data_IF_247836099597
#
_entry.id   IF_247836099597
#
_cell.length_a   1.000
_cell.length_b   1.000
_cell.length_c   1.000
_cell.angle_alpha   90.00
_cell.angle_beta   90.00
_cell.angle_gamma   90.00
#
_symmetry.space_group_name_H-M   'P 1'
#
loop_
_entity.id
_entity.type
_entity.pdbx_description
1 polymer ?
#
# COMPACT_ATOMS: atom_id res chain seq x y z
N UNK A 1 21.23 -7.71 -0.18
CA UNK A 1 20.95 -6.49 -1.04
C UNK A 1 19.98 -5.71 0.29
N UNK A 2 20.43 -4.39 -0.21
CA UNK A 2 19.52 -3.26 0.57
C UNK A 2 17.99 -3.41 0.17
N UNK A 3 16.89 -2.78 1.26
CA UNK A 3 15.78 -3.12 0.70
C UNK A 3 15.46 -2.09 -0.32
N UNK A 4 14.52 -2.30 -1.50
CA UNK A 4 14.50 -1.18 -2.82
C UNK A 4 13.87 0.09 -1.97
N UNK A 5 13.17 0.37 -1.07
CA UNK A 5 13.08 1.30 -0.11
C UNK A 5 14.18 2.35 -0.12
N UNK A 6 15.10 1.70 0.46
CA UNK A 6 16.26 2.33 1.11
C UNK A 6 17.37 2.81 -0.40
N UNK A 7 17.25 1.89 -1.21
CA UNK A 7 18.35 2.24 -2.66
C UNK A 7 17.47 3.76 -3.20
N UNK A 8 16.29 3.44 -3.31
CA UNK A 8 15.46 4.72 -3.84
C UNK A 8 16.21 6.43 -3.11
N UNK A 9 15.66 6.24 -1.65
CA UNK A 9 16.18 7.00 -0.60
C UNK A 9 17.74 7.54 -0.88
N UNK A 10 18.82 6.58 -1.16
CA UNK A 10 20.06 6.57 -1.19
C UNK A 10 20.38 7.98 -2.06
N UNK A 11 19.88 7.83 -3.44
CA UNK A 11 20.02 8.88 -4.75
C UNK A 11 19.96 10.33 -3.70
N UNK A 12 18.89 10.50 -3.08
CA UNK A 12 18.32 11.86 -2.88
C UNK A 12 19.25 12.28 -1.01
N UNK A 13 19.38 10.91 -0.75
CA UNK A 13 20.49 11.09 0.66
C UNK A 13 21.46 11.26 0.61
N UNK A 14 22.35 11.11 -0.64
CA UNK A 14 23.88 10.70 -1.48
C UNK A 14 23.94 12.59 -1.21
N UNK A 15 22.65 13.46 -1.68
CA UNK A 15 23.26 15.09 -1.64
C UNK A 15 23.37 15.31 -0.15
N UNK A 16 23.15 14.93 0.88
CA UNK A 16 23.64 15.31 2.24
C UNK A 16 24.87 14.41 2.96
N UNK A 17 25.24 15.38 3.53
CA UNK A 17 26.39 14.66 4.83
C UNK A 17 25.32 14.19 6.03
N UNK A 18 25.38 13.46 6.11
CA UNK A 18 24.61 12.73 7.83
C UNK A 18 25.41 11.29 8.21
N UNK A 19 25.14 11.54 9.95
CA UNK A 19 25.53 10.24 10.63
C UNK A 19 23.92 9.49 10.74
N UNK A 20 23.45 7.77 10.78
CA UNK A 20 22.75 7.35 11.25
C UNK A 20 22.37 7.35 12.28
N UNK A 21 21.77 7.46 13.44
CA UNK A 21 22.28 7.16 15.22
C UNK A 21 20.20 6.73 15.59
N UNK A 22 19.93 5.44 15.75
CA UNK A 22 19.33 4.61 16.74
C UNK A 22 18.98 6.33 17.52
N UNK A 23 17.35 6.09 17.70
CA UNK A 23 16.85 7.03 18.80
C UNK A 23 15.67 5.95 19.32
N UNK A 24 15.70 5.73 20.99
CA UNK A 24 14.68 5.14 21.38
C UNK A 24 13.40 5.78 21.18
N UNK A 25 12.25 4.74 21.11
CA UNK A 25 10.70 5.74 20.60
C UNK A 25 10.17 6.62 21.90
N UNK A 26 10.93 6.00 23.22
CA UNK A 26 10.14 7.61 24.36
C UNK A 26 11.01 8.16 24.21
N UNK A 27 12.19 8.74 23.47
CA UNK A 27 13.12 10.11 23.36
C UNK A 27 12.03 10.64 21.74
N UNK A 28 11.73 9.83 20.82
CA UNK A 28 11.27 10.21 20.08
C UNK A 28 9.54 11.16 19.92
N UNK A 29 9.06 11.45 20.81
CA UNK A 29 8.01 11.44 21.24
C UNK A 29 7.48 13.29 20.22
N UNK A 30 8.54 13.65 20.05
CA UNK A 30 8.18 15.29 19.21
C UNK A 30 8.16 14.23 17.84
N UNK A 31 8.93 13.98 17.17
CA UNK A 31 8.48 13.05 15.70
C UNK A 31 7.29 12.88 15.66
N UNK A 32 6.90 11.44 16.95
CA UNK A 32 5.52 10.39 16.66
C UNK A 32 4.22 11.64 16.88
N UNK A 33 3.92 12.83 17.78
CA UNK A 33 3.13 13.52 18.08
C UNK A 33 2.55 14.20 16.55
N UNK A 34 3.92 14.73 16.19
CA UNK A 34 3.90 15.49 14.69
C UNK A 34 3.81 15.22 13.81
N UNK A 35 3.77 13.46 13.57
CA UNK A 35 3.95 12.95 12.87
C UNK A 35 2.01 12.52 12.51
N UNK A 36 1.27 12.47 13.49
CA UNK A 36 -0.36 11.67 13.80
C UNK A 36 -1.17 13.01 13.84
N UNK A 37 0.09 14.48 13.97
CA UNK A 37 -1.39 15.73 14.32
C UNK A 37 -2.17 15.38 12.92
N UNK A 38 -3.31 16.14 13.30
CA UNK A 38 -3.94 16.09 12.22
C UNK A 38 -4.31 17.49 12.01
N UNK A 39 -4.11 17.60 10.13
CA UNK A 39 -4.06 18.69 9.38
C UNK A 39 -4.94 19.65 9.97
N UNK A 40 -5.60 20.58 9.82
CA UNK A 40 -6.74 21.36 9.49
C UNK A 40 -7.29 21.75 7.96
N UNK A 41 -6.30 20.86 7.03
CA UNK A 41 -6.73 20.73 5.76
C UNK A 41 -6.71 19.26 5.26
N UNK A 42 -7.48 18.57 4.82
CA UNK A 42 -7.43 17.55 3.94
C UNK A 42 -6.43 17.91 2.73
N UNK A 43 -5.14 16.87 3.07
CA UNK A 43 -4.21 17.70 1.73
C UNK A 43 -4.47 16.41 1.13
N UNK A 44 -5.38 16.32 -0.15
CA UNK A 44 -5.88 15.49 -1.30
C UNK A 44 -4.89 14.68 -1.85
N UNK A 45 -3.35 15.14 -1.67
CA UNK A 45 -2.83 14.13 -1.98
C UNK A 45 -1.49 13.90 -1.52
N UNK A 46 -1.34 12.82 -0.71
CA UNK A 46 -0.30 11.88 -0.36
C UNK A 46 0.81 11.10 -1.39
N UNK A 47 1.83 12.09 -2.18
CA UNK A 47 2.27 11.56 -3.00
C UNK A 47 2.72 9.60 -3.18
N UNK A 48 2.08 9.78 -4.14
CA UNK A 48 2.38 7.84 -4.35
C UNK A 48 3.58 7.44 -4.28
N UNK A 49 3.75 6.18 -3.17
CA UNK A 49 5.18 5.53 -3.37
C UNK A 49 5.42 5.43 -4.51
N UNK A 50 6.98 5.84 -4.60
CA UNK A 50 7.97 5.56 -6.26
C UNK A 50 7.63 3.68 -6.17
N UNK A 51 7.64 3.19 -5.55
CA UNK A 51 7.31 1.38 -5.70
C UNK A 51 6.26 1.15 -5.88
N UNK A 52 5.32 1.85 -5.82
CA UNK A 52 3.45 1.74 -6.48
C UNK A 52 3.58 2.33 -7.98
N UNK A 53 4.04 3.45 -8.00
CA UNK A 53 4.52 3.76 -9.35
C UNK A 53 4.72 3.04 -10.52
N UNK A 54 6.21 2.38 -10.26
CA UNK A 54 6.99 1.60 -10.76
C UNK A 54 6.51 0.14 -10.97
N UNK A 55 5.34 -0.10 -9.83
CA UNK A 55 4.66 -1.27 -10.47
C UNK A 55 3.43 -1.25 -11.27
N UNK A 56 2.87 -0.26 -10.97
CA UNK A 56 1.52 0.15 -12.19
C UNK A 56 2.56 0.67 -13.42
N UNK A 57 3.39 1.44 -13.12
CA UNK A 57 4.08 1.40 -15.41
C UNK A 57 4.62 -0.09 -15.47
N UNK A 58 5.10 -1.14 -14.63
CA UNK A 58 5.13 -2.63 -15.26
C UNK A 58 3.88 -2.96 -15.33
N UNK A 59 2.72 -3.13 -14.95
CA UNK A 59 1.28 -3.62 -15.12
C UNK A 59 1.17 -3.48 -16.58
N UNK A 60 1.20 -1.81 -17.01
CA UNK A 60 0.90 -1.43 -18.17
C UNK A 60 1.55 -1.97 -19.26
N UNK A 61 2.79 -2.81 -19.10
CA UNK A 61 3.36 -3.68 -20.33
C UNK A 61 3.56 -4.86 -19.97
N UNK A 62 2.50 -5.25 -19.47
CA UNK A 62 2.16 -6.63 -18.96
C UNK A 62 0.62 -6.89 -20.18
N UNK A 63 0.18 -8.45 -20.44
CA UNK A 63 -0.57 -8.07 -21.15
C UNK A 63 -2.27 -8.29 -20.55
N UNK A 64 -2.07 -7.56 -19.08
CA UNK A 64 -3.05 -7.99 -17.95
C UNK A 64 -3.07 -5.60 -17.72
N UNK A 65 -4.18 -5.38 -18.15
CA UNK A 65 -3.97 -3.84 -18.14
C UNK A 65 -4.71 -3.38 -16.92
N UNK A 66 -4.56 -2.48 -16.01
CA UNK A 66 -4.87 -2.38 -14.66
C UNK A 66 -6.50 -2.08 -15.02
N UNK A 67 -6.89 -1.48 -15.78
CA UNK A 67 -8.37 -1.08 -15.73
C UNK A 67 -9.03 -2.62 -15.84
N UNK A 68 -8.70 -3.50 -16.66
CA UNK A 68 -9.21 -5.16 -16.24
C UNK A 68 -9.06 -5.33 -15.12
N UNK A 69 -8.37 -5.70 -14.45
CA UNK A 69 -8.05 -5.59 -13.11
C UNK A 69 -8.83 -5.36 -12.51
N UNK A 70 -8.91 -3.66 -12.11
CA UNK A 70 -10.19 -3.16 -11.43
C UNK A 70 -11.21 -3.79 -11.96
N UNK A 71 -12.03 -4.06 -12.88
CA UNK A 71 -13.07 -4.37 -13.57
C UNK A 71 -13.49 -6.30 -12.95
N UNK A 72 -12.18 -6.89 -13.10
CA UNK A 72 -12.32 -7.72 -11.91
C UNK A 72 -12.49 -7.99 -11.08
N UNK A 73 -11.79 -7.15 -10.14
CA UNK A 73 -11.77 -6.55 -8.63
C UNK A 73 -13.20 -6.55 -8.35
N UNK A 74 -13.87 -5.62 -9.30
CA UNK A 74 -15.28 -5.03 -8.77
C UNK A 74 -16.38 -6.23 -9.33
N UNK A 75 -16.10 -7.16 -10.06
CA UNK A 75 -17.07 -7.83 -10.03
C UNK A 75 -16.96 -9.45 -9.38
N UNK A 76 -15.78 -9.18 -8.43
CA UNK A 76 -15.45 -10.51 -7.51
C UNK A 76 -16.15 -9.77 -5.95
N UNK A 77 -17.05 -10.76 -5.65
CA UNK A 77 -17.62 -10.22 -4.46
C UNK A 77 -16.49 -10.48 -3.05
N UNK A 78 -15.58 -11.40 -2.84
CA UNK A 78 -14.41 -10.99 -1.89
C UNK A 78 -13.37 -10.36 -2.32
N UNK A 79 -13.22 -10.12 -3.58
CA UNK A 79 -12.04 -8.80 -3.50
C UNK A 79 -12.40 -7.59 -3.67
N UNK A 80 -14.05 -7.14 -3.61
CA UNK A 80 -14.73 -6.24 -3.84
C UNK A 80 -14.99 -5.52 -2.61
N UNK A 81 -15.12 -6.59 -1.57
CA UNK A 81 -15.83 -6.72 0.07
C UNK A 81 -14.40 -5.93 0.44
N UNK A 82 -13.00 -6.71 0.21
CA UNK A 82 -11.01 -6.47 0.79
C UNK A 82 -11.26 -4.92 -0.01
N UNK A 83 -11.19 -4.69 -0.89
CA UNK A 83 -11.38 -3.31 -1.62
C UNK A 83 -12.21 -1.99 -0.29
N UNK A 84 -13.53 -2.69 -0.42
CA UNK A 84 -13.86 -1.64 0.70
C UNK A 84 -13.11 -1.43 2.00
N UNK A 85 -12.89 -2.75 2.58
CA UNK A 85 -11.96 -3.04 4.09
C UNK A 85 -10.90 -1.73 3.89
N UNK A 86 -10.15 -1.98 2.78
CA UNK A 86 -8.64 -1.23 2.66
C UNK A 86 -8.96 0.38 2.58
N UNK A 87 -10.21 0.50 1.89
CA UNK A 87 -10.88 1.84 2.01
C UNK A 87 -11.41 2.63 3.71
N UNK A 88 -12.34 1.78 4.00
CA UNK A 88 -13.20 2.25 5.19
C UNK A 88 -12.56 1.97 6.48
N UNK A 89 -11.95 0.95 6.66
CA UNK A 89 -10.89 0.69 7.52
C UNK A 89 -11.57 -0.70 7.92
N UNK A 90 -11.12 -1.42 8.17
CA UNK A 90 -11.25 -3.30 8.70
C UNK A 90 -12.50 -3.22 9.91
N UNK A 91 -12.89 -4.19 9.74
CA UNK A 91 -14.31 -4.47 11.04
C UNK A 91 -13.03 -5.18 11.89
N UNK A 92 -13.77 -5.23 13.33
CA UNK A 92 -12.60 -5.58 14.46
C UNK A 92 -12.70 -7.02 14.58
N UNK A 93 -13.65 -7.53 13.68
CA UNK A 93 -13.59 -9.29 13.56
C UNK A 93 -13.82 -9.60 11.86
N UNK A 94 -13.00 -10.58 12.00
CA UNK A 94 -13.19 -11.57 10.20
C UNK A 94 -14.70 -11.77 10.16
N UNK A 95 -15.27 -11.24 8.86
CA UNK A 95 -16.61 -11.42 8.67
C UNK A 95 -16.74 -12.99 7.62
N UNK A 96 -15.83 -13.65 7.73
CA UNK A 96 -15.51 -14.72 6.73
C UNK A 96 -14.58 -15.82 6.63
N UNK A 97 -14.81 -16.96 6.40
CA UNK A 97 -13.52 -17.51 6.13
C UNK A 97 -12.77 -17.00 5.10
N UNK A 98 -13.49 -17.13 3.82
CA UNK A 98 -12.63 -16.90 2.52
C UNK A 98 -12.08 -15.39 2.57
N UNK A 99 -12.01 -14.67 3.65
CA UNK A 99 -11.67 -13.12 3.18
C UNK A 99 -10.39 -13.21 4.85
N UNK A 100 -10.38 -14.19 5.53
CA UNK A 100 -9.18 -14.66 6.31
C UNK A 100 -7.69 -14.32 6.00
N UNK A 101 -7.31 -14.88 4.64
CA UNK A 101 -5.92 -15.19 4.14
C UNK A 101 -5.72 -13.54 3.87
N UNK A 102 -6.52 -12.55 3.90
CA UNK A 102 -6.64 -10.91 3.19
C UNK A 102 -6.70 -10.39 4.74
N UNK A 103 -7.10 -10.35 5.35
CA UNK A 103 -7.92 -10.24 7.17
C UNK A 103 -6.46 -10.38 8.06
N UNK A 104 -5.28 -11.82 7.66
CA UNK A 104 -4.39 -11.66 8.42
C UNK A 104 -2.83 -11.01 7.64
N UNK A 105 -3.32 -10.55 6.47
CA UNK A 105 -2.26 -9.64 6.06
C UNK A 105 -2.97 -8.34 5.94
N UNK A 106 -3.82 -8.28 6.50
CA UNK A 106 -4.38 -6.74 6.52
C UNK A 106 -3.37 -5.16 6.19
N UNK A 107 -2.38 -5.31 7.17
CA UNK A 107 -1.15 -4.46 7.66
C UNK A 107 -0.04 -4.37 5.92
N UNK A 108 -0.85 -5.11 5.48
CA UNK A 108 0.63 -5.39 3.84
C UNK A 108 -0.21 -4.98 2.64
N UNK A 109 -1.47 -5.18 2.99
CA UNK A 109 -2.58 -4.56 1.48
C UNK A 109 -2.60 -3.27 1.32
N UNK A 110 -2.57 -2.89 0.12
CA UNK A 110 -3.14 -1.47 -0.26
C UNK A 110 -3.87 -1.33 -1.21
N UNK A 111 -4.42 -0.45 -1.47
CA UNK A 111 -5.27 -0.01 -3.01
C UNK A 111 -4.71 1.30 -3.45
N UNK A 112 -4.50 1.00 -4.93
CA UNK A 112 -4.42 2.27 -5.87
C UNK A 112 -5.23 1.83 -7.32
N UNK A 113 -5.61 3.12 -7.55
CA UNK A 113 -6.48 3.14 -8.73
C UNK A 113 -7.57 1.88 -8.53
N UNK A 114 -8.27 1.28 -7.68
CA UNK A 114 -8.86 0.22 -7.66
C UNK A 114 -8.75 -0.89 -7.66
N UNK A 115 -7.26 -1.46 -7.96
CA UNK A 115 -6.78 -2.80 -7.40
C UNK A 115 -6.22 -2.74 -6.54
N UNK A 116 -5.83 -4.14 -6.12
CA UNK A 116 -5.64 -4.04 -5.22
C UNK A 116 -4.05 -4.84 -4.87
N UNK A 117 -3.16 -4.55 -4.05
CA UNK A 117 -2.01 -5.00 -4.12
C UNK A 117 -1.32 -5.34 -2.96
N UNK A 118 -0.49 -6.46 -3.25
CA UNK A 118 0.43 -6.80 -1.76
C UNK A 118 1.52 -6.89 -1.89
N UNK A 119 2.68 -5.72 -0.91
CA UNK A 119 3.81 -5.50 -1.58
C UNK A 119 3.82 -4.84 -2.97
N UNK A 120 5.04 -5.59 -3.31
CA UNK A 120 4.57 -5.52 -5.01
C UNK A 120 4.12 -6.45 -5.68
N UNK A 121 3.03 -6.25 -5.71
CA UNK A 121 2.02 -7.55 -6.42
C UNK A 121 0.68 -7.14 -6.90
N UNK A 122 0.00 -7.79 -7.37
CA UNK A 122 -1.25 -6.96 -7.66
C UNK A 122 -2.09 -8.18 -7.51
N UNK A 123 -3.17 -8.54 -6.78
CA UNK A 123 -3.95 -9.26 -6.92
C UNK A 123 -5.26 -9.03 -7.52
N UNK A 124 -5.26 -9.98 -8.25
CA UNK A 124 -6.87 -10.18 -9.21
C UNK A 124 -7.18 -11.45 -9.50
N UNK A 125 -8.57 -11.85 -9.27
CA UNK A 125 -9.04 -13.37 -9.63
C UNK A 125 -9.05 -13.61 -10.93
N UNK A 126 -8.03 -14.92 -10.85
CA UNK A 126 -8.26 -15.72 -12.33
C UNK A 126 -9.53 -16.74 -11.86
N UNK A 127 -10.13 -15.94 -12.78
CA UNK A 127 -11.58 -16.83 -13.28
C UNK A 127 -11.49 -17.78 -14.25
N UNK A 128 -11.33 -18.99 -13.32
CA UNK A 128 -11.06 -20.54 -14.27
C UNK A 128 -12.74 -20.26 -14.59
N UNK A 129 -12.89 -19.85 -15.58
CA UNK A 129 -14.20 -20.87 -16.13
C UNK A 129 -13.78 -22.40 -16.32
#
# INVERSE_FOLDING_TARGET
>A
MAASRIQRWALTLAAYEYTIVYKEGSLNGNADGLSRLPLKTNIEKTPTPGDTILLMEHLATTPVDAKQIQKWTRKDTILSMVLRYILNGLPSKCPSEDIRPYYSRKNELCSQDGCILWGGRVIYTTTRT
#
